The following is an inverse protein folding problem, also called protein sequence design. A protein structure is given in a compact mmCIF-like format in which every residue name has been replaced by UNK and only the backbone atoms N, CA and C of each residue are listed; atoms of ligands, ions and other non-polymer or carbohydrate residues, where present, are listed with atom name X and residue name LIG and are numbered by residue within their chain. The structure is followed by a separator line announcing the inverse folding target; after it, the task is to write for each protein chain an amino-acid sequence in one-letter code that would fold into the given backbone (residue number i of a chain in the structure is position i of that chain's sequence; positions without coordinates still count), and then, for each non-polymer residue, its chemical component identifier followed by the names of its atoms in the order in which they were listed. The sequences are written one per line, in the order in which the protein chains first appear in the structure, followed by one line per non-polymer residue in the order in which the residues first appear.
data_IF_803287234186
#
_entry.id   IF_803287234186
#
_cell.length_a   1.000
_cell.length_b   1.000
_cell.length_c   1.000
_cell.angle_alpha   90.00
_cell.angle_beta   90.00
_cell.angle_gamma   90.00
#
_symmetry.space_group_name_H-M   'P 1'
#
loop_
_entity.id
_entity.type
_entity.pdbx_description
1 polymer ?
#
# COMPACT_ATOMS: atom_id res chain seq x y z
N UNK A 1 18.25 28.63 19.56
CA UNK A 1 16.75 28.65 18.99
C UNK A 1 17.07 29.81 17.60
N UNK A 2 16.81 29.38 16.49
CA UNK A 2 16.88 30.40 15.35
C UNK A 2 15.42 30.40 15.54
N UNK A 3 14.97 31.82 14.72
CA UNK A 3 13.52 32.46 14.92
C UNK A 3 13.44 32.01 13.18
N UNK A 4 12.31 30.85 13.57
CA UNK A 4 12.00 30.32 11.51
C UNK A 4 11.57 32.02 11.20
N UNK A 5 11.62 32.53 10.36
CA UNK A 5 11.43 34.07 9.16
C UNK A 5 9.73 32.95 9.30
N UNK A 6 8.88 33.59 8.74
CA UNK A 6 7.64 33.43 8.18
C UNK A 6 7.66 32.66 7.19
N UNK A 7 8.39 33.26 6.28
CA UNK A 7 8.66 32.83 5.15
C UNK A 7 9.42 31.75 4.75
N UNK A 8 10.33 31.22 5.84
CA UNK A 8 10.88 29.46 5.64
C UNK A 8 9.56 28.64 6.58
N UNK A 9 8.94 29.17 7.73
CA UNK A 9 7.58 28.20 7.66
C UNK A 9 6.72 28.27 6.54
N UNK A 10 6.17 29.10 5.83
CA UNK A 10 5.11 28.93 4.85
C UNK A 10 6.05 27.59 3.57
N UNK A 11 7.07 28.13 3.20
CA UNK A 11 7.66 27.28 2.34
C UNK A 11 7.80 25.96 2.84
N UNK A 12 8.24 25.50 4.13
CA UNK A 12 7.95 24.22 4.18
C UNK A 12 7.11 23.38 4.64
N UNK A 13 6.05 24.34 5.20
CA UNK A 13 4.77 23.90 5.24
C UNK A 13 4.00 23.61 3.97
N UNK A 14 4.67 24.38 2.82
CA UNK A 14 4.07 23.76 1.36
C UNK A 14 4.70 22.55 0.59
N UNK A 15 5.67 22.55 1.03
CA UNK A 15 6.96 21.45 0.74
C UNK A 15 6.00 19.92 1.58
N UNK A 16 5.84 20.25 3.03
CA UNK A 16 5.28 19.08 3.37
C UNK A 16 3.75 18.49 2.77
N UNK A 17 3.13 19.84 2.55
CA UNK A 17 1.84 19.60 1.90
C UNK A 17 2.03 18.74 0.71
N UNK A 18 2.76 19.43 -0.56
CA UNK A 18 3.38 18.66 -1.70
C UNK A 18 3.48 16.82 -1.25
N UNK A 19 4.63 16.79 -0.26
CA UNK A 19 4.97 15.66 0.13
C UNK A 19 3.62 14.73 0.86
N UNK A 20 3.12 14.78 1.17
CA UNK A 20 1.63 14.52 1.92
C UNK A 20 1.23 14.17 0.48
N UNK A 21 0.84 14.85 -0.11
CA UNK A 21 0.04 14.28 -1.48
C UNK A 21 0.43 13.46 -2.33
N UNK A 22 1.76 13.75 -2.75
CA UNK A 22 2.62 12.79 -3.51
C UNK A 22 2.25 11.11 -2.78
N UNK A 23 2.86 11.05 -1.61
CA UNK A 23 2.65 9.68 -0.50
C UNK A 23 0.90 9.81 -0.74
N UNK A 24 -0.08 10.10 -0.67
CA UNK A 24 -1.38 9.87 -0.58
C UNK A 24 -1.51 9.02 -1.98
N UNK A 25 -1.15 9.78 -3.20
CA UNK A 25 -1.48 9.32 -4.58
C UNK A 25 -0.85 7.92 -4.45
N UNK A 26 0.74 7.73 -3.88
CA UNK A 26 1.26 6.58 -4.23
C UNK A 26 0.63 5.51 -3.32
N UNK A 27 -0.44 5.66 -2.18
CA UNK A 27 -1.06 4.93 -1.61
C UNK A 27 -2.32 4.40 -1.94
N UNK A 28 -2.53 4.75 -2.90
CA UNK A 28 -4.18 3.95 -3.56
C UNK A 28 -3.67 3.09 -4.26
N UNK A 29 -2.92 2.91 -5.30
CA UNK A 29 -2.27 1.78 -5.80
C UNK A 29 -1.96 0.35 -4.89
N UNK A 30 -1.32 0.99 -3.69
CA UNK A 30 -1.02 0.29 -2.63
C UNK A 30 -2.16 -0.74 -2.00
N UNK A 31 -2.99 0.09 -1.54
CA UNK A 31 -4.16 -0.09 -1.04
C UNK A 31 -4.91 -0.94 -2.16
N UNK A 32 -5.33 -0.84 -3.26
CA UNK A 32 -5.94 -1.29 -4.04
C UNK A 32 -5.45 -3.04 -3.81
N UNK A 33 -4.37 -2.95 -4.23
CA UNK A 33 -3.93 -4.34 -4.58
C UNK A 33 -3.78 -5.39 -3.26
N UNK A 34 -3.59 -4.75 -2.27
CA UNK A 34 -3.78 -5.46 -0.67
C UNK A 34 -5.41 -5.58 -0.90
N UNK A 35 -6.30 -5.04 -1.04
CA UNK A 35 -7.44 -5.63 -0.61
C UNK A 35 -8.21 -6.21 -1.86
N UNK A 36 -7.21 -6.25 -2.94
CA UNK A 36 -7.35 -7.74 -3.70
C UNK A 36 -7.02 -8.93 -3.52
N UNK A 37 -5.96 -8.74 -2.66
CA UNK A 37 -5.13 -10.35 -2.07
C UNK A 37 -5.72 -10.47 -0.88
N UNK A 38 -6.75 -9.40 -0.20
CA UNK A 38 -7.73 -9.60 1.30
C UNK A 38 -8.72 -10.06 0.80
N UNK A 39 -8.50 -10.25 -0.62
CA UNK A 39 -10.55 -10.69 -1.23
C UNK A 39 -11.72 -9.62 -0.79
N UNK A 40 -11.05 -8.36 -0.73
CA UNK A 40 -12.46 -7.29 -0.33
C UNK A 40 -12.44 -6.76 -1.27
N UNK A 41 -13.51 -5.71 -1.27
CA UNK A 41 -14.02 -4.75 -2.55
C UNK A 41 -12.67 -3.92 -2.39
N UNK A 42 -12.77 -3.21 -3.75
CA UNK A 42 -11.62 -1.69 -3.36
C UNK A 42 -12.29 -0.48 -2.68
N UNK A 43 -13.32 -0.60 -2.67
CA UNK A 43 -13.88 0.91 -2.17
C UNK A 43 -13.12 0.47 -0.32
N UNK A 44 -13.74 -0.61 0.01
CA UNK A 44 -13.46 -0.72 1.82
C UNK A 44 -11.88 -0.58 1.72
N UNK A 45 -10.97 -1.05 1.21
CA UNK A 45 -9.47 -0.60 1.01
C UNK A 45 -9.20 1.07 0.59
N UNK A 46 -9.86 1.34 0.33
CA UNK A 46 -9.68 2.71 0.10
C UNK A 46 -10.52 3.74 0.82
N UNK A 47 -11.35 3.59 2.11
CA UNK A 47 -12.18 3.82 2.79
C UNK A 47 -11.04 3.95 4.14
N UNK A 48 -10.09 2.25 4.17
CA UNK A 48 -9.68 2.00 5.21
C UNK A 48 -8.16 2.67 5.13
N UNK A 49 -7.44 3.28 3.78
CA UNK A 49 -6.70 3.47 3.84
C UNK A 49 -6.98 5.24 4.55
N UNK A 50 -7.80 5.98 3.65
CA UNK A 50 -8.29 7.01 4.13
C UNK A 50 -8.06 7.61 5.54
N UNK A 51 -9.40 6.67 5.80
CA UNK A 51 -9.24 6.86 8.00
C UNK A 51 -7.86 6.13 8.80
N UNK A 52 -7.13 5.57 8.33
CA UNK A 52 -5.88 5.66 8.85
C UNK A 52 -4.72 6.49 8.85
N UNK A 53 -5.02 7.04 7.25
CA UNK A 53 -4.06 8.27 7.26
C UNK A 53 -4.42 9.97 7.47
N UNK A 54 -5.92 9.57 8.07
CA UNK A 54 -6.27 10.96 8.61
C UNK A 54 -5.90 10.46 10.12
N UNK A 55 -6.27 9.30 10.69
CA UNK A 55 -6.18 9.23 12.39
C UNK A 55 -4.69 8.93 12.22
N UNK A 56 -3.95 8.25 11.65
CA UNK A 56 -2.12 9.10 11.78
C UNK A 56 -2.11 10.28 11.57
N UNK A 57 -2.64 11.36 10.86
CA UNK A 57 -2.12 13.00 10.98
C UNK A 57 -2.56 13.13 11.88
N UNK A 58 -3.90 12.91 12.95
CA UNK A 58 -4.37 13.49 13.61
C UNK A 58 -3.48 13.14 14.92
N UNK A 59 -3.25 12.15 15.35
CA UNK A 59 -2.84 11.44 16.59
C UNK A 59 -1.59 10.82 16.45
N UNK A 60 -0.59 10.99 15.19
CA UNK A 60 0.77 10.44 14.93
C UNK A 60 1.41 11.27 16.11
N UNK A 61 2.37 10.13 16.50
CA UNK A 61 3.05 10.92 17.62
C UNK A 61 4.74 11.86 16.67
N UNK A 62 5.05 10.90 15.64
CA UNK A 62 6.47 11.79 14.90
C UNK A 62 5.79 11.68 13.38
N UNK A 63 6.64 12.88 12.76
CA UNK A 63 6.49 13.64 11.92
C UNK A 63 7.71 12.87 10.63
N UNK A 64 6.74 12.42 9.15
CA UNK A 64 7.44 11.99 8.94
C UNK A 64 6.74 10.40 8.27
N UNK A 65 5.80 9.87 9.49
CA UNK A 65 5.09 8.89 9.72
C UNK A 65 4.07 8.28 9.03
N UNK A 66 3.72 7.56 7.76
CA UNK A 66 2.40 7.28 7.32
C UNK A 66 1.98 5.64 7.78
N UNK A 67 0.87 5.32 8.19
CA UNK A 67 0.03 4.50 8.00
C UNK A 67 -0.85 4.33 6.79
N UNK A 68 -0.47 3.01 6.45
CA UNK A 68 -1.20 2.30 5.40
C UNK A 68 -1.26 0.67 5.36
N UNK A 69 -1.93 0.51 4.13
CA UNK A 69 -2.28 -1.33 4.06
C UNK A 69 -0.99 -2.12 4.39
N UNK A 70 -1.25 -2.76 4.60
CA UNK A 70 0.40 -3.67 4.98
C UNK A 70 -0.06 -5.22 4.45
N UNK A 71 0.79 -5.77 3.57
CA UNK A 71 0.61 -7.12 2.73
C UNK A 71 0.50 -8.40 4.04
N UNK A 72 1.32 -8.05 5.15
CA UNK A 72 1.46 -9.30 5.57
C UNK A 72 0.05 -9.24 6.38
N UNK A 73 -0.36 -8.24 6.56
CA UNK A 73 -1.96 -8.28 7.55
C UNK A 73 -3.32 -8.59 6.36
N UNK A 74 -2.78 -8.33 4.88
CA UNK A 74 -3.61 -8.71 4.11
C UNK A 74 -3.90 -10.38 3.53
N UNK A 75 -2.51 -10.68 3.35
CA UNK A 75 -2.40 -12.61 3.69
C UNK A 75 -3.21 -13.29 4.89
N UNK A 76 -3.30 -12.69 6.12
CA UNK A 76 -3.52 -12.90 7.22
C UNK A 76 -5.55 -13.06 7.16
N UNK A 77 -5.51 -11.81 6.55
CA UNK A 77 -7.13 -11.74 6.69
C UNK A 77 -7.66 -12.40 5.29
N UNK A 78 -7.30 -13.18 4.26
CA UNK A 78 -8.02 -13.60 3.08
C UNK A 78 -8.64 -14.73 3.52
N UNK A 79 -8.19 -15.95 4.53
CA UNK A 79 -9.07 -16.81 4.64
C UNK A 79 -9.80 -16.39 5.41
N UNK A 80 -10.18 -15.19 6.53
CA UNK A 80 -10.21 -15.14 7.27
C UNK A 80 -12.21 -14.55 5.83
N UNK A 81 -11.82 -14.05 5.08
CA UNK A 81 -12.65 -12.60 4.65
C UNK A 81 -13.33 -14.24 3.97
N UNK A 82 -12.69 -15.13 3.06
CA UNK A 82 -13.45 -16.05 2.34
C UNK A 82 -14.29 -17.29 2.83
N UNK A 83 -13.55 -17.60 4.13
CA UNK A 83 -14.45 -18.77 4.90
C UNK A 83 -16.29 -17.56 5.59
N UNK A 84 -15.95 -16.83 6.51
CA UNK A 84 -16.65 -15.91 7.01
C UNK A 84 -17.34 -14.76 6.38
N UNK A 85 -16.98 -14.18 5.46
CA UNK A 85 -17.25 -12.67 4.68
C UNK A 85 -16.36 -11.76 5.44
N UNK A 86 -16.66 -10.44 4.78
CA UNK A 86 -16.38 -9.24 5.21
C UNK A 86 -16.64 -8.95 6.87
N UNK A 87 -18.50 -8.77 7.06
CA UNK A 87 -18.61 -8.54 8.04
C UNK A 87 -17.86 -9.26 9.24
N UNK A 88 -17.33 -10.52 9.50
CA UNK A 88 -16.36 -10.52 10.44
C UNK A 88 -14.85 -9.76 10.36
N UNK A 89 -14.50 -9.25 9.39
CA UNK A 89 -13.39 -8.55 9.28
C UNK A 89 -13.62 -7.21 10.14
N UNK A 90 -14.83 -6.89 9.67
CA UNK A 90 -14.88 -5.02 10.64
C UNK A 90 -14.42 -6.16 12.16
N UNK A 91 -15.45 -6.69 12.75
CA UNK A 91 -15.24 -7.55 14.21
C UNK A 91 -13.54 -7.58 14.59
N UNK A 92 -13.04 -8.11 13.68
CA UNK A 92 -11.41 -8.50 13.72
C UNK A 92 -10.84 -7.23 13.58
N UNK A 93 -11.30 -6.48 13.14
CA UNK A 93 -10.30 -5.04 13.10
C UNK A 93 -10.30 -4.60 14.42
N UNK A 94 -11.91 -4.44 14.57
CA UNK A 94 -12.00 -3.55 15.86
C UNK A 94 -11.69 -4.38 17.08
N UNK A 95 -11.71 -5.80 17.65
CA UNK A 95 -11.20 -6.62 18.32
C UNK A 95 -8.97 -5.62 18.55
N UNK A 96 -8.86 -6.13 17.07
CA UNK A 96 -7.16 -5.74 16.90
C UNK A 96 -7.03 -4.57 17.33
N UNK A 97 -7.87 -3.35 17.03
CA UNK A 97 -7.39 -1.99 17.54
C UNK A 97 -7.56 -1.90 18.83
N UNK A 98 -8.53 -2.43 19.90
CA UNK A 98 -8.44 -3.10 21.16
C UNK A 98 -7.49 -3.08 21.53
N UNK A 99 -6.71 -4.30 21.37
CA UNK A 99 -5.53 -4.98 21.77
C UNK A 99 -4.33 -4.09 21.58
N UNK A 100 -4.46 -3.47 20.33
CA UNK A 100 -3.21 -2.50 19.86
C UNK A 100 -3.51 -1.53 21.01
N UNK A 101 -4.29 -0.64 21.40
CA UNK A 101 -4.40 0.06 22.57
C UNK A 101 -4.11 -0.16 23.71
N UNK A 102 -4.17 -1.60 24.21
CA UNK A 102 -4.21 -1.61 25.63
C UNK A 102 -2.48 -2.35 25.43
N UNK A 103 -1.88 -3.10 24.34
CA UNK A 103 -0.49 -2.77 24.47
C UNK A 103 0.22 -1.93 24.77
N UNK A 104 -0.32 -0.74 24.17
CA UNK A 104 0.07 0.70 24.06
C UNK A 104 0.00 1.21 25.20
N UNK A 105 -0.64 1.15 26.02
CA UNK A 105 -1.43 1.77 27.48
C UNK A 105 -0.38 0.67 28.67
N UNK A 106 -0.12 -0.33 28.21
CA UNK A 106 1.32 -0.98 29.13
C UNK A 106 2.49 -1.27 28.31
N UNK A 107 2.58 0.07 27.12
CA UNK A 107 4.24 0.52 26.82
C UNK A 107 4.99 -1.07 26.69
N UNK A 108 4.00 -2.37 26.19
CA UNK A 108 4.57 -3.40 25.53
C UNK A 108 5.21 -2.88 24.38
N UNK A 109 5.31 -1.89 23.23
CA UNK A 109 6.03 -1.69 22.15
C UNK A 109 7.74 -1.23 22.90
N UNK A 110 7.98 -1.51 23.48
CA UNK A 110 9.19 -1.60 24.33
C UNK A 110 10.37 -2.83 24.13
N UNK A 111 9.26 -3.65 24.17
CA UNK A 111 10.07 -5.22 23.81
C UNK A 111 10.19 -5.47 22.10
N UNK A 112 9.90 -4.31 21.38
CA UNK A 112 9.93 -4.40 20.07
C UNK A 112 11.65 -4.39 19.85
N UNK A 113 12.41 -3.94 20.73
CA UNK A 113 13.72 -3.69 21.02
C UNK A 113 14.68 -5.23 21.03
N UNK A 114 14.02 -6.60 21.67
CA UNK A 114 14.15 -7.18 22.14
C UNK A 114 14.38 -8.81 20.53
N UNK A 115 13.54 -7.74 19.68
CA UNK A 115 13.37 -8.59 18.02
C UNK A 115 15.13 -8.95 17.80
N UNK A 116 15.53 -9.66 17.40
CA UNK A 116 16.65 -9.48 16.94
C UNK A 116 16.86 -9.20 15.51
N UNK A 117 17.76 -8.68 14.59
CA UNK A 117 17.68 -8.05 13.23
C UNK A 117 17.40 -9.28 12.02
N UNK A 118 18.08 -10.67 12.40
CA UNK A 118 17.69 -11.63 11.43
C UNK A 118 16.69 -12.25 11.55
N UNK A 119 15.49 -12.05 12.91
CA UNK A 119 14.20 -12.20 12.79
C UNK A 119 13.25 -11.47 11.73
N UNK A 120 13.70 -10.01 11.73
CA UNK A 120 12.93 -8.92 11.17
C UNK A 120 13.56 -9.11 9.64
N UNK A 121 14.34 -9.99 8.83
CA UNK A 121 14.91 -10.10 7.74
C UNK A 121 14.32 -11.05 6.96
N UNK A 122 13.99 -12.14 8.08
CA UNK A 122 13.33 -13.05 7.91
C UNK A 122 12.29 -13.07 7.45
N UNK A 123 11.18 -12.38 8.82
CA UNK A 123 10.13 -12.09 8.31
C UNK A 123 9.36 -11.05 7.13
N UNK A 124 10.01 -10.45 6.74
CA UNK A 124 10.31 -9.99 5.46
C UNK A 124 10.19 -11.04 3.90
N UNK A 125 10.83 -11.56 4.25
CA UNK A 125 11.75 -12.45 3.32
C UNK A 125 10.64 -13.11 3.19
N UNK A 126 10.04 -13.67 4.13
CA UNK A 126 8.62 -14.89 4.19
C UNK A 126 8.14 -13.84 4.01
N UNK A 127 7.18 -12.87 4.01
CA UNK A 127 5.98 -12.20 3.48
C UNK A 127 6.38 -11.74 2.18
N UNK A 128 7.52 -11.45 1.47
CA UNK A 128 7.88 -11.31 -0.33
C UNK A 128 7.85 -12.43 -0.79
N UNK A 129 7.82 -13.35 -0.25
CA UNK A 129 7.46 -15.08 -1.00
C UNK A 129 5.82 -15.30 -0.61
N UNK A 130 5.43 -14.51 0.50
CA UNK A 130 3.65 -15.51 0.32
C UNK A 130 2.96 -14.48 -0.12
N UNK A 131 3.17 -12.92 -0.64
CA UNK A 131 2.79 -12.13 -1.57
C UNK A 131 3.33 -12.50 -2.41
N UNK A 132 4.60 -12.73 -2.99
CA UNK A 132 4.78 -12.86 -4.27
C UNK A 132 3.69 -14.57 -4.89
N UNK A 133 3.61 -15.59 -4.06
CA UNK A 133 2.77 -16.59 -4.12
C UNK A 133 1.50 -16.31 -4.88
N UNK A 134 0.73 -14.84 -3.56
CA UNK A 134 -0.40 -14.48 -3.89
C UNK A 134 -0.87 -13.68 -5.56
N UNK A 135 0.22 -13.40 -5.81
CA UNK A 135 0.40 -12.71 -7.20
C UNK A 135 0.24 -13.28 -8.27
N UNK A 136 0.75 -14.63 -7.95
CA UNK A 136 0.65 -15.70 -9.05
C UNK A 136 -0.70 -16.59 -9.56
N UNK A 137 -1.19 -16.89 -8.09
CA UNK A 137 -3.06 -16.93 -8.15
C UNK A 137 -3.59 -16.29 -9.01
N UNK A 138 -3.21 -15.22 -9.23
CA UNK A 138 -3.96 -14.23 -10.17
C UNK A 138 -3.94 -14.26 -11.54
N UNK A 139 -2.79 -15.17 -12.15
CA UNK A 139 -2.96 -16.07 -13.69
C UNK A 139 -3.55 -17.45 -13.35
N UNK A 140 -3.43 -18.00 -12.33
CA UNK A 140 -4.24 -19.69 -12.34
C UNK A 140 -5.40 -19.01 -13.23
N UNK A 141 -6.24 -20.12 -13.90
CA UNK A 141 -7.29 -20.41 -14.36
C UNK A 141 -7.71 -19.04 -16.01
N UNK A 142 -6.82 -18.13 -15.97
CA UNK A 142 -6.40 -17.69 -17.00
C UNK A 142 -5.98 -18.47 -18.28
N UNK A 143 -6.78 -18.41 -19.39
CA UNK A 143 -6.19 -19.56 -20.93
C UNK A 143 -6.07 -18.71 -21.99
N UNK A 144 -5.49 -19.11 -22.56
CA UNK A 144 -5.16 -18.75 -24.28
C UNK A 144 -5.18 -16.57 -24.72
N UNK A 145 -5.60 -16.01 -24.94
CA UNK A 145 -5.33 -14.82 -24.99
C UNK A 145 -5.39 -13.78 -23.88
N UNK A 146 -6.45 -14.09 -22.85
CA UNK A 146 -6.28 -13.63 -21.99
C UNK A 146 -5.01 -13.20 -20.93
N UNK A 147 -4.35 -14.80 -20.59
CA UNK A 147 -3.37 -15.00 -20.17
C UNK A 147 -2.30 -14.05 -20.78
N UNK A 148 -1.79 -14.24 -21.94
CA UNK A 148 -0.77 -13.85 -22.95
C UNK A 148 -0.96 -11.71 -22.66
N UNK A 149 -2.31 -11.65 -22.91
CA UNK A 149 -2.48 -10.14 -22.27
C UNK A 149 -2.20 -9.84 -20.99
N UNK A 150 -2.63 -10.74 -20.07
CA UNK A 150 -2.32 -10.07 -19.06
C UNK A 150 -0.44 -10.23 -18.55
N UNK A 151 0.09 -11.32 -18.84
CA UNK A 151 1.34 -11.84 -18.69
C UNK A 151 1.88 -10.46 -19.82
N UNK A 152 1.79 -10.08 -20.46
CA UNK A 152 2.28 -8.95 -21.67
C UNK A 152 2.22 -7.41 -20.80
N UNK A 153 1.08 -6.98 -20.10
CA UNK A 153 0.83 -6.34 -19.20
C UNK A 153 1.50 -5.93 -17.66
N UNK A 154 1.48 -6.69 -17.62
CA UNK A 154 2.29 -7.12 -16.21
C UNK A 154 4.12 -6.55 -16.43
N UNK A 155 4.31 -7.63 -17.53
CA UNK A 155 5.96 -6.97 -18.01
C UNK A 155 5.94 -5.85 -18.45
N UNK A 156 5.00 -5.25 -18.89
CA UNK A 156 4.87 -3.79 -19.50
C UNK A 156 4.90 -2.79 -18.27
N UNK A 157 4.32 -3.23 -17.21
CA UNK A 157 3.99 -2.04 -16.21
C UNK A 157 5.48 -2.41 -15.11
N UNK A 158 6.09 -3.56 -15.19
CA UNK A 158 7.49 -3.75 -14.63
C UNK A 158 8.82 -3.08 -15.20
N UNK A 159 8.20 -2.88 -16.52
CA UNK A 159 9.64 -2.41 -17.22
C UNK A 159 9.24 -0.88 -17.09
N UNK A 160 8.03 -0.49 -17.00
CA UNK A 160 7.32 1.03 -16.81
C UNK A 160 7.67 1.83 -15.40
N UNK A 161 7.90 0.80 -14.15
CA UNK A 161 7.93 1.18 -13.32
C UNK A 161 9.97 1.48 -13.08
N UNK A 162 10.62 0.49 -13.49
CA UNK A 162 12.13 0.40 -13.53
C UNK A 162 12.51 1.46 -14.37
N UNK A 163 11.97 1.97 -15.77
CA UNK A 163 12.59 2.24 -16.68
C UNK A 163 12.17 4.05 -16.34
N UNK A 164 11.08 4.47 -15.78
CA UNK A 164 10.38 5.39 -15.45
C UNK A 164 11.17 6.28 -14.72
N UNK A 165 11.60 6.20 -13.84
CA UNK A 165 12.92 6.75 -12.92
C UNK A 165 14.49 7.16 -13.54
N UNK A 166 14.55 6.48 -14.35
CA UNK A 166 15.85 6.45 -15.46
C UNK A 166 15.99 7.51 -16.68
N UNK A 167 14.14 7.95 -17.12
CA UNK A 167 14.48 8.74 -17.94
C UNK A 167 13.52 9.97 -17.55
N UNK A 168 14.85 10.87 -18.23
CA UNK A 168 14.75 12.05 -18.14
C UNK A 168 13.34 13.44 -18.17
N UNK A 169 12.43 12.57 -18.63
CA UNK A 169 11.08 12.96 -19.12
C UNK A 169 9.68 12.39 -17.82
N UNK A 170 10.21 12.16 -16.98
CA UNK A 170 9.30 11.24 -15.52
C UNK A 170 9.05 13.08 -15.27
N UNK A 171 7.63 13.31 -14.58
CA UNK A 171 7.56 14.57 -14.12
C UNK A 171 8.13 14.00 -12.44
N UNK A 172 8.84 14.95 -11.97
CA UNK A 172 9.57 15.11 -10.72
C UNK A 172 8.34 15.71 -9.86
N UNK A 173 7.79 14.52 -8.68
CA UNK A 173 6.73 14.39 -8.03
C UNK A 173 5.91 13.36 -8.10
N UNK A 174 5.90 12.80 -9.21
CA UNK A 174 4.49 11.50 -8.98
C UNK A 174 5.27 10.68 -8.59
N UNK A 175 4.78 9.32 -8.52
CA UNK A 175 5.08 8.53 -8.21
C UNK A 175 5.12 7.61 -9.57
N UNK A 176 6.13 7.03 -10.03
CA UNK A 176 6.05 5.69 -10.96
C UNK A 176 5.30 4.56 -11.06
N UNK A 177 4.46 4.30 -9.91
CA UNK A 177 3.87 3.36 -9.69
C UNK A 177 2.06 3.85 -10.40
N UNK A 178 2.09 5.23 -10.24
CA UNK A 178 1.04 5.98 -10.61
C UNK A 178 0.78 6.01 -11.88
N UNK A 179 2.09 6.65 -12.34
CA UNK A 179 2.25 6.85 -14.11
C UNK A 179 2.05 5.40 -14.65
N UNK A 180 2.76 4.28 -14.11
CA UNK A 180 2.53 2.49 -14.83
C UNK A 180 0.62 2.14 -14.75
N UNK A 181 0.12 2.99 -13.76
CA UNK A 181 -1.74 2.65 -13.53
C UNK A 181 -1.76 3.03 -14.50
N UNK A 182 -1.64 4.16 -14.90
CA UNK A 182 -2.47 5.50 -15.78
C UNK A 182 -2.27 4.73 -17.12
N UNK A 183 -0.95 4.67 -17.22
CA UNK A 183 -0.73 3.59 -18.69
C UNK A 183 -1.21 2.92 -19.18
N UNK A 184 -1.39 1.74 -18.54
CA UNK A 184 -2.05 0.63 -18.46
C UNK A 184 -3.12 0.85 -18.44
N UNK A 185 -4.06 1.15 -17.66
CA UNK A 185 -5.44 1.84 -17.87
C UNK A 185 -5.71 2.50 -19.26
N UNK A 186 -5.06 3.65 -19.79
CA UNK A 186 -5.55 4.15 -20.85
C UNK A 186 -5.24 3.30 -22.08
N UNK A 187 -4.48 2.22 -21.88
CA UNK A 187 -3.91 1.34 -22.88
C UNK A 187 -4.72 -0.06 -23.21
N UNK A 188 -5.17 -0.34 -21.96
CA UNK A 188 -6.57 -1.34 -22.17
C UNK A 188 -7.97 -0.56 -22.29
N UNK A 189 -7.75 0.37 -22.20
CA UNK A 189 -9.23 1.35 -22.84
C UNK A 189 -9.12 1.60 -23.96
N UNK A 190 -8.10 1.96 -24.39
CA UNK A 190 -7.92 2.21 -25.94
C UNK A 190 -7.75 0.67 -26.70
N UNK A 191 -7.29 -0.02 -26.25
CA UNK A 191 -7.51 -1.32 -27.11
C UNK A 191 -8.46 -2.48 -26.72
N UNK A 192 -9.16 -1.91 -26.04
CA UNK A 192 -10.06 -2.78 -25.92
C UNK A 192 -9.77 -4.24 -25.21
N UNK A 193 -9.29 -4.51 -24.73
CA UNK A 193 -8.55 -5.55 -24.61
C UNK A 193 -9.28 -6.02 -23.11
N UNK A 194 -10.18 -7.42 -23.49
CA UNK A 194 -10.83 -7.79 -22.25
C UNK A 194 -9.87 -7.97 -20.88
N UNK A 195 -9.55 -8.05 -20.20
CA UNK A 195 -8.67 -8.52 -19.18
C UNK A 195 -9.67 -9.19 -17.71
#
# INVERSE_FOLDING_TARGET
GRAVTHTQASAEAATQALSGITVSLAMVPESLAFTFVAGTTPIVGLHAAALMGLCTAALGAQPGVISGAAGATAVVIAPLVASHGVEYLFACVALAGAAQAACGALRLGKFIRLVPQPCMIGFVNGLAIVIGKSQLETFVGLTGTTLATTIGLTAFTMALIKLLPRASFAPKGVPAPLLAIASCATLTNVMKIAT
#
